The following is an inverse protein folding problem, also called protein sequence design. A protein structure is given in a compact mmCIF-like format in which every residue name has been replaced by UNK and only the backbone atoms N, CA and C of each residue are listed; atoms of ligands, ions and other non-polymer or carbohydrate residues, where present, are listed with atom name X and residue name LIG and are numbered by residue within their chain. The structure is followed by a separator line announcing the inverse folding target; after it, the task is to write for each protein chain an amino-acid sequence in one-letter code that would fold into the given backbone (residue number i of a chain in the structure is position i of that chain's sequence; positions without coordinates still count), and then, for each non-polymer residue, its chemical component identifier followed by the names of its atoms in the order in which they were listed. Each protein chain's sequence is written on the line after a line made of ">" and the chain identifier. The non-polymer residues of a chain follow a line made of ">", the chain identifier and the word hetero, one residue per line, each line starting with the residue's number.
data_IF_959350591129
#
_entry.id   IF_959350591129
#
_cell.length_a   1.000
_cell.length_b   1.000
_cell.length_c   1.000
_cell.angle_alpha   90.00
_cell.angle_beta   90.00
_cell.angle_gamma   90.00
#
_symmetry.space_group_name_H-M   'P 1'
#
loop_
_entity.id
_entity.type
_entity.pdbx_description
1 polymer ?
#
# COMPACT_ATOMS: atom_id res chain seq x y z
N UNK A 1 -7.53 -3.74 -19.59
CA UNK A 1 -6.42 -3.38 -18.62
C UNK A 1 -6.07 -2.12 -18.11
N UNK A 2 -7.34 -1.98 -16.98
CA UNK A 2 -7.32 -0.66 -16.66
C UNK A 2 -6.78 -0.27 -15.17
N UNK A 3 -5.76 0.39 -14.88
CA UNK A 3 -5.03 0.18 -13.60
C UNK A 3 -5.63 0.89 -12.68
N UNK A 4 -6.39 2.32 -12.97
CA UNK A 4 -7.34 2.87 -12.33
C UNK A 4 -8.59 2.07 -11.37
N UNK A 5 -9.27 1.25 -12.53
CA UNK A 5 -10.37 0.36 -12.07
C UNK A 5 -9.67 -0.34 -11.08
N UNK A 6 -8.54 -1.14 -11.34
CA UNK A 6 -8.06 -2.05 -10.48
C UNK A 6 -7.70 -1.89 -9.00
N UNK A 7 -7.07 -0.13 -8.59
CA UNK A 7 -7.12 0.46 -7.28
C UNK A 7 -8.51 0.84 -6.90
N UNK A 8 -9.45 1.21 -7.36
CA UNK A 8 -10.62 1.75 -7.56
C UNK A 8 -11.15 0.61 -6.56
N UNK A 9 -11.06 -0.85 -7.27
CA UNK A 9 -11.43 -2.08 -6.84
C UNK A 9 -11.42 -2.55 -5.60
N UNK A 10 -9.90 -2.24 -5.54
CA UNK A 10 -9.30 -2.48 -3.91
C UNK A 10 -9.78 -1.76 -3.18
N UNK A 11 -9.75 -0.54 -3.30
CA UNK A 11 -10.06 0.48 -1.81
C UNK A 11 -11.42 0.18 -1.74
N UNK A 12 -12.08 -0.22 -3.03
CA UNK A 12 -13.72 -0.32 -2.58
C UNK A 12 -13.47 -1.78 -1.58
N UNK A 13 -13.24 -2.55 -1.93
CA UNK A 13 -12.95 -4.06 -1.19
C UNK A 13 -12.38 -3.67 0.27
N UNK A 14 -11.79 -2.97 0.49
CA UNK A 14 -11.21 -2.34 2.05
C UNK A 14 -12.44 -2.02 2.24
N UNK A 15 -13.22 -1.21 1.87
CA UNK A 15 -14.16 -0.07 2.79
C UNK A 15 -15.19 -0.80 2.99
N UNK A 16 -15.67 -1.89 2.60
CA UNK A 16 -16.83 -2.90 2.26
C UNK A 16 -16.40 -3.85 3.19
N UNK A 17 -15.37 -4.95 2.95
CA UNK A 17 -14.63 -5.80 4.11
C UNK A 17 -14.88 -5.22 5.75
N UNK A 18 -15.08 -3.84 5.77
CA UNK A 18 -14.36 -3.25 7.16
C UNK A 18 -16.16 -2.97 7.77
N UNK A 19 -17.47 -3.42 7.31
CA UNK A 19 -18.42 -3.44 7.65
C UNK A 19 -19.21 -2.32 7.69
N UNK A 20 -20.40 -1.84 7.64
CA UNK A 20 -20.95 -0.53 8.13
C UNK A 20 -20.75 -0.33 9.19
N UNK A 21 -20.32 1.44 9.05
CA UNK A 21 -20.16 2.13 10.33
C UNK A 21 -19.14 2.79 10.51
N UNK A 22 -18.92 3.99 11.23
CA UNK A 22 -17.63 5.21 11.11
C UNK A 22 -16.55 4.68 10.86
N UNK A 23 -15.96 4.95 9.64
CA UNK A 23 -14.38 4.63 9.41
C UNK A 23 -13.62 5.76 9.33
N UNK A 24 -12.38 5.39 9.87
CA UNK A 24 -11.15 6.27 9.05
C UNK A 24 -10.12 5.52 8.43
N UNK A 25 -9.70 6.31 7.56
CA UNK A 25 -8.63 5.58 7.16
C UNK A 25 -7.17 6.34 7.08
N UNK A 26 -6.40 4.91 7.53
CA UNK A 26 -4.91 5.53 8.49
C UNK A 26 -4.03 5.55 7.31
N UNK A 27 -3.19 6.24 6.91
CA UNK A 27 -1.82 5.86 5.44
C UNK A 27 -1.31 6.46 5.40
N UNK A 28 0.26 6.49 4.85
CA UNK A 28 1.61 6.65 5.26
C UNK A 28 1.61 7.86 3.87
N UNK A 29 2.41 8.51 3.21
CA UNK A 29 2.64 9.56 2.65
C UNK A 29 2.79 9.32 1.27
N UNK A 30 3.24 8.04 0.46
CA UNK A 30 2.97 7.22 -0.82
C UNK A 30 1.28 6.63 -0.81
N UNK A 31 1.00 5.57 0.17
CA UNK A 31 -0.75 5.36 -0.14
C UNK A 31 -1.60 6.47 -0.30
N UNK A 32 -1.56 7.42 0.60
CA UNK A 32 -2.16 8.82 0.53
C UNK A 32 -2.19 9.42 -0.92
N UNK A 33 -1.15 9.31 -1.48
CA UNK A 33 -1.12 9.77 -3.17
C UNK A 33 -1.83 9.05 -3.80
N UNK A 34 -1.72 7.34 -3.67
CA UNK A 34 -2.56 6.46 -4.53
C UNK A 34 -4.49 6.94 -4.38
N UNK A 35 -4.54 7.10 -2.74
CA UNK A 35 -5.95 6.93 -2.87
C UNK A 35 -6.56 8.36 -3.07
N UNK A 36 -5.74 9.39 -3.04
CA UNK A 36 -6.01 10.60 -3.52
C UNK A 36 -6.30 10.54 -5.03
N UNK A 37 -5.12 9.61 -5.92
CA UNK A 37 -5.63 10.07 -7.61
C UNK A 37 -6.72 9.00 -8.12
N UNK A 38 -7.26 7.81 -6.42
CA UNK A 38 -8.19 6.91 -7.32
C UNK A 38 -9.73 7.46 -7.07
N UNK A 39 -9.69 8.47 -5.47
CA UNK A 39 -11.00 8.76 -5.29
C UNK A 39 -11.07 9.99 -4.96
N UNK A 40 -11.94 11.02 -5.14
CA UNK A 40 -12.54 11.99 -4.17
C UNK A 40 -12.83 12.18 -3.05
N UNK A 41 -12.84 13.11 -2.23
CA UNK A 41 -13.23 13.04 -1.11
C UNK A 41 -14.88 12.64 -0.78
N UNK A 42 -16.27 13.10 -2.00
CA UNK A 42 -17.44 12.96 -2.01
C UNK A 42 -17.37 11.02 -2.07
N UNK A 43 -17.02 10.69 -2.84
CA UNK A 43 -16.88 9.44 -2.94
C UNK A 43 -16.70 8.17 -1.99
N UNK A 44 -15.63 8.59 -1.39
CA UNK A 44 -14.89 8.30 -0.23
C UNK A 44 -15.52 8.40 1.24
N UNK A 45 -16.69 8.97 1.39
CA UNK A 45 -17.14 9.95 2.12
C UNK A 45 -18.36 8.84 1.94
N UNK A 46 -19.33 8.67 0.90
CA UNK A 46 -19.80 7.76 0.44
C UNK A 46 -19.68 6.59 0.92
N UNK A 47 -18.36 5.86 0.99
CA UNK A 47 -18.25 5.00 1.74
C UNK A 47 -18.42 4.40 3.51
N UNK A 48 -18.61 5.46 3.77
CA UNK A 48 -18.67 5.82 5.44
C UNK A 48 -17.18 6.06 6.36
N UNK A 49 -16.05 6.70 5.14
CA UNK A 49 -14.58 6.99 5.63
C UNK A 49 -14.68 8.52 5.72
N UNK A 50 -15.08 8.73 6.85
CA UNK A 50 -15.59 10.51 7.27
C UNK A 50 -13.86 10.86 7.63
N UNK A 51 -12.57 10.16 8.50
CA UNK A 51 -10.96 10.94 8.69
C UNK A 51 -10.63 10.28 7.97
N UNK A 52 -9.19 11.06 7.78
CA UNK A 52 -7.92 10.47 7.03
C UNK A 52 -6.81 11.37 7.72
N UNK A 53 -6.03 9.86 8.06
CA UNK A 53 -4.84 10.42 8.94
C UNK A 53 -3.96 9.64 8.46
N UNK A 54 -2.63 10.55 8.77
CA UNK A 54 -1.33 9.66 8.35
C UNK A 54 -0.39 9.33 9.65
N UNK A 55 -0.01 8.14 9.00
CA UNK A 55 0.50 7.47 10.13
C UNK A 55 1.60 8.04 10.82
N UNK A 56 2.72 9.17 10.55
CA UNK A 56 3.75 9.64 10.63
C UNK A 56 3.65 11.35 11.57
N UNK A 57 2.42 11.39 11.33
CA UNK A 57 1.60 12.82 11.76
C UNK A 57 1.44 12.79 13.20
N UNK A 58 1.77 11.79 14.34
CA UNK A 58 2.01 11.78 15.43
C UNK A 58 0.92 12.06 16.56
N UNK A 59 -0.37 11.96 15.93
CA UNK A 59 -1.35 12.94 16.60
C UNK A 59 -2.58 12.25 15.99
N UNK A 60 -3.75 12.20 17.57
CA UNK A 60 -4.58 12.51 17.87
C UNK A 60 -4.65 11.99 19.32
N UNK A 61 -4.82 13.06 20.50
CA UNK A 61 -4.54 12.97 21.80
C UNK A 61 -5.83 12.04 22.45
N UNK A 62 -6.88 12.34 21.71
CA UNK A 62 -7.96 11.40 22.33
C UNK A 62 -8.03 10.76 21.29
N UNK A 63 -8.43 9.21 22.32
CA UNK A 63 -8.85 7.70 21.63
C UNK A 63 -10.08 7.56 21.13
N UNK A 64 -10.29 7.40 20.00
CA UNK A 64 -11.81 7.02 19.35
C UNK A 64 -12.23 5.31 19.35
N UNK A 65 -12.49 5.20 20.14
CA UNK A 65 -12.57 3.32 19.87
C UNK A 65 -14.18 3.41 19.75
N UNK A 66 -14.79 4.36 18.81
CA UNK A 66 -16.03 3.98 18.28
C UNK A 66 -16.15 3.68 16.38
N UNK A 67 -14.70 4.35 16.70
CA UNK A 67 -13.98 4.36 14.76
C UNK A 67 -13.38 2.82 14.49
N UNK A 68 -13.78 2.39 13.46
CA UNK A 68 -12.71 1.15 12.62
C UNK A 68 -12.05 1.99 11.78
N UNK A 69 -10.45 1.77 11.99
CA UNK A 69 -9.33 1.95 11.46
C UNK A 69 -9.35 1.11 10.19
N UNK A 70 -8.89 1.78 8.97
CA UNK A 70 -9.04 1.00 8.20
C UNK A 70 -7.15 1.74 7.58
N UNK A 71 -6.03 0.36 7.90
CA UNK A 71 -4.84 1.07 7.73
C UNK A 71 -4.34 0.54 5.95
N UNK A 72 -3.85 1.94 5.19
CA UNK A 72 -3.39 1.05 3.99
C UNK A 72 -1.99 2.13 3.97
N UNK A 73 -0.96 0.86 4.03
CA UNK A 73 0.22 1.12 4.05
C UNK A 73 1.56 0.41 3.31
N UNK A 74 2.42 0.53 2.87
CA UNK A 74 3.63 0.22 1.92
C UNK A 74 4.02 -0.39 3.32
N UNK A 75 4.75 -2.25 3.28
CA UNK A 75 5.20 -2.63 4.11
C UNK A 75 6.69 -2.36 4.15
N UNK A 76 7.03 -1.08 4.58
CA UNK A 76 8.16 -0.34 4.77
C UNK A 76 8.59 -0.27 6.66
N UNK A 77 10.00 -0.57 6.87
CA UNK A 77 10.50 -0.88 8.45
C UNK A 77 9.98 0.32 9.00
N UNK A 78 9.97 1.07 8.44
CA UNK A 78 9.48 2.68 8.81
C UNK A 78 7.95 2.54 9.18
N UNK A 79 6.77 2.11 8.18
CA UNK A 79 5.62 1.80 8.72
C UNK A 79 5.26 0.66 9.35
N UNK A 80 6.21 -0.37 9.45
CA UNK A 80 5.85 -1.32 10.65
C UNK A 80 6.19 -0.93 11.55
N UNK A 81 7.29 -0.21 12.41
CA UNK A 81 7.51 0.28 13.27
C UNK A 81 6.30 0.86 13.97
N UNK A 82 6.15 2.09 12.98
CA UNK A 82 5.17 3.00 13.15
C UNK A 82 3.93 2.46 13.36
N UNK A 83 2.96 1.24 12.78
CA UNK A 83 2.42 0.89 13.27
C UNK A 83 2.09 0.15 14.20
N UNK A 84 3.25 -0.67 14.78
CA UNK A 84 3.64 -1.84 16.10
C UNK A 84 3.46 -0.54 17.13
N UNK A 85 4.26 1.03 17.22
CA UNK A 85 3.40 1.55 18.20
C UNK A 85 2.68 1.69 18.53
N UNK A 86 1.40 2.06 17.71
CA UNK A 86 -0.35 2.42 16.85
C UNK A 86 -1.04 1.61 17.77
N UNK A 87 -0.13 0.13 16.93
CA UNK A 87 -1.11 -1.57 17.84
C UNK A 87 -0.46 -1.17 19.62
N UNK A 88 0.06 -0.98 20.23
CA UNK A 88 0.51 -1.16 21.49
C UNK A 88 -0.13 -0.12 22.73
N UNK A 89 -0.78 1.08 21.31
CA UNK A 89 -1.61 2.09 21.92
C UNK A 89 -2.44 2.44 21.35
N UNK A 90 -3.31 1.24 21.29
CA UNK A 90 -4.56 1.46 20.12
C UNK A 90 -5.64 2.80 20.17
N UNK A 91 -5.21 3.89 19.16
CA UNK A 91 -6.72 4.83 19.35
C UNK A 91 -7.86 4.48 18.93
N UNK A 92 -8.14 3.36 18.25
CA UNK A 92 -8.98 2.95 17.21
C UNK A 92 -9.72 1.91 18.15
N UNK A 93 -10.73 1.43 17.84
CA UNK A 93 -11.49 0.42 18.47
C UNK A 93 -10.96 -1.01 17.77
N UNK A 94 -11.13 -1.03 16.25
CA UNK A 94 -10.68 -2.09 15.44
C UNK A 94 -9.73 -1.83 13.93
N UNK A 95 -8.95 -2.36 14.03
CA UNK A 95 -7.83 -2.60 12.64
C UNK A 95 -8.15 -3.22 11.94
N UNK A 96 -8.57 -2.86 10.27
CA UNK A 96 -8.09 -3.83 9.20
C UNK A 96 -7.46 -3.04 8.62
N UNK A 97 -6.50 -4.27 8.39
CA UNK A 97 -4.89 -3.96 7.72
C UNK A 97 -4.37 -4.17 6.35
N UNK A 98 -4.00 -3.08 5.46
CA UNK A 98 -3.89 -3.47 4.08
C UNK A 98 -2.27 -3.05 3.79
N UNK A 99 -1.65 -4.29 3.24
CA UNK A 99 -0.45 -3.67 2.91
C UNK A 99 -0.56 -3.71 0.93
N UNK A 100 0.06 -2.35 0.50
CA UNK A 100 0.29 -2.12 -0.57
C UNK A 100 0.83 -2.60 -1.41
N UNK A 101 1.96 -3.81 -0.79
CA UNK A 101 2.67 -5.07 -1.16
C UNK A 101 3.02 -6.15 -0.72
N UNK A 102 3.67 -7.11 -1.63
CA UNK A 102 4.12 -8.51 -0.60
C UNK A 102 4.85 -7.72 0.96
N UNK A 103 4.29 -8.51 2.38
CA UNK A 103 4.55 -8.64 3.47
C UNK A 103 5.52 -9.45 3.90
N UNK A 104 6.66 -9.39 4.97
CA UNK A 104 7.74 -10.32 5.12
C UNK A 104 6.97 -11.35 6.65
N UNK A 105 6.83 -12.47 6.53
CA UNK A 105 6.53 -13.10 7.86
C UNK A 105 6.63 -12.62 8.99
N UNK A 106 8.30 -12.05 8.95
CA UNK A 106 8.94 -11.54 10.53
C UNK A 106 8.23 -10.25 10.61
N UNK A 107 7.58 -9.44 9.54
CA UNK A 107 6.89 -8.13 9.69
C UNK A 107 5.22 -8.24 10.75
N UNK A 108 4.95 -9.47 9.99
CA UNK A 108 3.62 -9.77 10.28
C UNK A 108 3.73 -10.58 12.14
N UNK A 109 4.71 -11.46 12.05
CA UNK A 109 5.08 -11.73 13.24
C UNK A 109 4.98 -10.57 14.52
N UNK A 110 5.64 -9.76 14.26
CA UNK A 110 6.18 -8.85 14.86
C UNK A 110 5.03 -7.54 14.94
N UNK A 111 3.90 -7.25 14.43
CA UNK A 111 2.38 -6.89 14.10
C UNK A 111 2.06 -7.57 15.42
N UNK A 112 1.58 -9.30 15.24
CA UNK A 112 1.14 -9.91 16.22
C UNK A 112 1.37 -9.76 17.58
N UNK A 113 2.97 -9.22 18.18
CA UNK A 113 3.73 -9.55 19.08
C UNK A 113 3.13 -8.07 19.72
N UNK A 114 2.91 -7.09 19.04
CA UNK A 114 2.81 -6.04 19.28
C UNK A 114 1.23 -5.57 19.62
N UNK A 115 0.04 -6.25 19.01
CA UNK A 115 -1.25 -6.34 18.73
C UNK A 115 -2.15 -6.75 20.26
N UNK A 116 -1.39 -6.49 21.85
CA UNK A 116 -1.85 -7.06 22.99
C UNK A 116 -3.17 -6.77 23.54
N UNK A 117 -4.01 -6.08 22.74
CA UNK A 117 -5.41 -5.69 22.82
C UNK A 117 -6.15 -6.08 21.44
N UNK A 118 -5.81 -7.60 20.90
CA UNK A 118 -6.24 -7.94 19.87
C UNK A 118 -7.53 -7.29 18.92
N UNK A 119 -6.93 -6.08 18.97
CA UNK A 119 -8.01 -5.37 18.01
C UNK A 119 -7.99 -5.53 16.38
N UNK A 120 -6.86 -6.02 15.89
CA UNK A 120 -6.55 -6.20 14.78
C UNK A 120 -7.54 -7.34 14.12
N UNK A 121 -8.57 -7.30 12.97
CA UNK A 121 -9.51 -8.07 12.88
C UNK A 121 -9.15 -9.11 11.77
N UNK A 122 -8.26 -8.59 10.75
CA UNK A 122 -7.95 -8.64 9.15
C UNK A 122 -6.46 -7.94 8.83
N UNK A 123 -5.50 -8.85 8.61
CA UNK A 123 -4.04 -8.15 7.74
C UNK A 123 -4.63 -8.91 6.12
N UNK A 124 -4.20 -7.87 5.05
CA UNK A 124 -4.74 -8.30 3.80
C UNK A 124 -3.06 -7.88 2.93
N UNK A 125 -2.78 -8.48 1.40
CA UNK A 125 -2.31 -7.55 0.57
C UNK A 125 -3.21 -7.16 -0.63
N UNK A 126 -2.91 -6.02 -0.39
CA UNK A 126 -3.89 -5.42 -1.87
C UNK A 126 -2.31 -4.73 -2.90
N UNK A 127 -2.30 -5.03 -4.17
CA UNK A 127 -0.86 -4.89 -4.95
C UNK A 127 -1.23 -3.35 -5.33
N UNK A 128 -1.99 -2.50 -5.22
CA UNK A 128 -1.86 -1.49 -5.66
C UNK A 128 -0.96 0.11 -4.95
N UNK A 129 0.44 -0.42 -5.25
CA UNK A 129 1.59 0.20 -4.89
C UNK A 129 2.21 1.29 -6.29
N UNK A 130 1.14 1.99 -6.78
CA UNK A 130 1.52 2.74 -8.33
C UNK A 130 0.68 3.85 -8.03
N UNK A 131 0.86 5.11 -8.89
CA UNK A 131 -0.49 5.88 -8.67
C UNK A 131 -0.90 5.55 -10.51
N UNK A 132 -2.18 5.74 -9.96
CA UNK A 132 -3.14 5.39 -11.37
C UNK A 132 -3.68 6.96 -11.73
N UNK A 133 -2.82 7.14 -12.99
CA UNK A 133 -2.70 8.62 -13.74
C UNK A 133 -4.13 8.51 -14.72
N UNK A 134 -4.24 7.38 -15.50
CA UNK A 134 -5.08 6.92 -16.53
C UNK A 134 -5.14 5.70 -16.58
N UNK A 135 -6.38 5.37 -17.23
CA UNK A 135 -6.42 3.99 -17.20
C UNK A 135 -5.28 3.05 -18.12
N UNK A 136 -4.73 3.64 -18.89
CA UNK A 136 -3.45 2.54 -19.48
C UNK A 136 -2.36 3.23 -18.78
N UNK A 137 -1.81 4.19 -17.88
CA UNK A 137 -0.42 5.16 -17.55
C UNK A 137 -0.51 4.90 -15.84
N UNK A 138 0.04 4.88 -15.82
CA UNK A 138 0.41 4.78 -14.03
C UNK A 138 2.20 5.40 -13.79
N UNK A 139 2.34 5.83 -13.05
CA UNK A 139 3.79 5.96 -12.01
C UNK A 139 4.22 5.36 -10.74
N UNK A 140 5.27 5.05 -10.83
CA UNK A 140 5.74 4.80 -9.16
C UNK A 140 6.22 5.79 -8.70
N UNK A 141 6.21 7.02 -9.38
CA UNK A 141 6.75 8.54 -8.37
C UNK A 141 8.02 8.24 -7.57
N UNK A 142 8.92 7.65 -8.67
CA UNK A 142 10.26 7.80 -8.33
C UNK A 142 11.07 8.59 -9.51
N UNK A 143 11.77 10.06 -8.56
CA UNK A 143 12.43 10.67 -9.03
C UNK A 143 13.06 10.90 -9.80
N UNK A 144 14.57 9.54 -9.04
CA UNK A 144 15.69 9.28 -9.76
C UNK A 144 16.08 7.91 -9.16
N UNK A 145 15.92 6.81 -10.52
CA UNK A 145 15.88 5.31 -10.26
C UNK A 145 17.75 5.28 -10.40
N UNK A 146 18.19 5.84 -11.08
CA UNK A 146 19.78 5.34 -11.54
C UNK A 146 20.69 6.71 -11.35
N UNK A 147 21.92 6.02 -10.79
CA UNK A 147 22.77 7.48 -11.11
C UNK A 147 23.59 6.94 -12.56
N UNK A 148 23.50 7.74 -13.03
CA UNK A 148 24.09 7.48 -14.53
C UNK A 148 23.58 6.36 -15.00
N UNK A 149 24.55 5.38 -15.63
CA UNK A 149 23.87 4.02 -16.23
C UNK A 149 23.49 2.52 -14.79
N UNK A 150 23.89 3.30 -13.65
CA UNK A 150 24.02 2.74 -12.65
C UNK A 150 22.10 1.93 -11.97
N UNK A 151 21.72 1.19 -11.55
CA UNK A 151 20.54 0.60 -10.76
C UNK A 151 20.89 1.81 -9.50
N UNK A 152 20.51 3.12 -8.85
CA UNK A 152 20.10 2.50 -7.35
C UNK A 152 19.42 1.32 -6.67
N UNK A 153 20.76 0.05 -5.77
CA UNK A 153 20.02 -0.32 -5.29
C UNK A 153 18.49 -0.63 -5.18
N UNK A 154 18.13 0.57 -3.82
CA UNK A 154 16.51 0.36 -3.56
C UNK A 154 15.70 1.18 -4.43
N UNK A 155 16.13 2.12 -5.44
CA UNK A 155 15.05 1.91 -6.72
C UNK A 155 15.00 0.71 -7.35
N UNK A 156 16.02 0.17 -7.50
CA UNK A 156 15.47 -1.17 -8.45
C UNK A 156 14.69 -2.28 -7.78
N UNK A 157 14.82 -2.25 -6.66
CA UNK A 157 14.02 -2.94 -5.41
C UNK A 157 12.48 -1.84 -5.56
N UNK A 158 12.47 -1.09 -5.66
CA UNK A 158 11.14 -0.52 -5.56
C UNK A 158 10.33 -0.34 -6.96
N UNK A 159 11.21 -0.42 -7.59
CA UNK A 159 10.80 -0.60 -9.57
C UNK A 159 10.10 -1.85 -9.22
N UNK A 160 10.83 -3.05 -8.85
CA UNK A 160 10.45 -4.46 -9.17
C UNK A 160 8.95 -4.79 -8.27
N UNK A 161 9.17 -4.54 -7.47
CA UNK A 161 7.73 -4.03 -6.79
C UNK A 161 6.63 -3.49 -6.68
N UNK A 162 6.75 -2.69 -7.23
CA UNK A 162 5.81 -1.64 -8.26
C UNK A 162 5.20 -2.07 -9.42
N UNK A 163 6.04 -2.47 -10.35
CA UNK A 163 5.92 -3.29 -11.61
C UNK A 163 5.18 -4.88 -11.36
N UNK A 164 5.63 -5.37 -10.31
CA UNK A 164 4.63 -6.52 -9.78
C UNK A 164 3.49 -6.60 -9.29
N UNK A 165 3.10 -5.27 -8.56
CA UNK A 165 2.01 -4.86 -8.12
C UNK A 165 1.04 -4.60 -9.11
N UNK A 166 1.76 -3.66 -10.22
CA UNK A 166 0.62 -3.62 -11.65
C UNK A 166 0.25 -5.07 -11.96
N UNK A 167 1.77 -5.79 -12.17
CA UNK A 167 0.92 -7.22 -12.98
C UNK A 167 0.16 -8.23 -12.40
N UNK A 168 -0.42 -7.83 -10.82
CA UNK A 168 -1.19 -8.72 -9.74
C UNK A 168 -2.51 -7.89 -9.93
N UNK A 169 -2.44 -6.22 -10.02
CA UNK A 169 -3.16 -6.30 -9.43
C UNK A 169 -4.61 -6.17 -11.38
N UNK A 170 -3.30 -5.90 -12.64
CA UNK A 170 -4.56 -6.48 -13.51
C UNK A 170 -4.57 -8.12 -13.86
N UNK A 171 -3.92 -8.86 -12.51
CA UNK A 171 -4.08 -10.31 -13.19
C UNK A 171 -3.29 -10.87 -14.42
N UNK A 172 -2.11 -10.09 -14.56
CA UNK A 172 -1.62 -11.11 -16.10
C UNK A 172 0.02 -11.29 -15.36
N UNK A 173 0.01 -12.66 -16.12
CA UNK A 173 1.79 -13.31 -16.12
C UNK A 173 2.33 -13.21 -17.22
N UNK A 174 2.75 -12.08 -18.03
CA UNK A 174 3.52 -11.77 -19.39
C UNK A 174 4.47 -12.47 -19.11
N UNK A 175 4.80 -12.68 -20.49
CA UNK A 175 6.47 -12.87 -20.84
C UNK A 175 7.59 -11.64 -20.70
N UNK A 176 8.59 -11.93 -20.10
CA UNK A 176 9.37 -10.59 -20.30
C UNK A 176 10.44 -10.07 -21.00
N UNK A 177 10.25 -9.29 -21.77
CA UNK A 177 11.02 -8.72 -22.52
C UNK A 177 11.89 -7.52 -22.32
N UNK A 178 13.06 -7.61 -22.78
CA UNK A 178 13.60 -6.01 -22.20
C UNK A 178 14.44 -5.51 -23.56
N UNK A 179 15.50 -4.68 -23.27
CA UNK A 179 16.17 -4.03 -24.26
C UNK A 179 17.45 -4.68 -24.04
N UNK A 180 17.88 -5.35 -24.77
CA UNK A 180 19.30 -5.87 -24.96
C UNK A 180 20.61 -5.05 -24.77
N UNK A 181 20.63 -4.22 -25.07
CA UNK A 181 21.73 -3.29 -25.19
C UNK A 181 21.92 -2.36 -23.53
N UNK A 182 20.79 -2.97 -23.08
CA UNK A 182 20.50 -2.07 -21.51
C UNK A 182 20.50 -3.50 -20.37
N UNK A 183 21.89 -3.11 -19.69
CA UNK A 183 21.61 -4.28 -18.78
C UNK A 183 21.04 -3.72 -17.68
N UNK A 184 20.68 -2.92 -16.96
CA UNK A 184 19.80 -1.76 -16.20
C UNK A 184 18.44 -2.69 -16.52
N UNK A 185 17.72 -2.28 -17.86
CA UNK A 185 16.65 -2.82 -18.15
C UNK A 185 16.46 -5.08 -17.99
N UNK A 186 17.72 -5.19 -17.72
CA UNK A 186 18.08 -6.97 -17.44
C UNK A 186 17.45 -7.06 -16.64
N UNK A 187 18.67 -6.51 -15.29
CA UNK A 187 18.26 -6.79 -13.98
C UNK A 187 17.23 -6.55 -13.96
N UNK A 188 16.22 -5.32 -14.12
CA UNK A 188 15.24 -5.28 -13.71
C UNK A 188 13.93 -6.36 -13.93
N UNK A 189 14.43 -7.02 -15.44
CA UNK A 189 13.31 -8.13 -15.71
C UNK A 189 13.47 -9.32 -15.07
N UNK A 190 14.94 -9.82 -14.39
CA UNK A 190 15.87 -11.04 -13.90
C UNK A 190 15.04 -10.68 -12.54
N UNK A 191 14.96 -9.47 -11.59
CA UNK A 191 14.49 -9.39 -10.57
C UNK A 191 12.79 -9.50 -10.44
N UNK A 192 11.95 -8.93 -11.73
CA UNK A 192 10.86 -9.54 -11.54
C UNK A 192 10.35 -10.82 -11.56
N UNK A 193 11.12 -11.60 -12.25
CA UNK A 193 10.89 -12.69 -12.86
C UNK A 193 11.10 -13.72 -11.37
N UNK A 194 12.00 -13.17 -10.62
CA UNK A 194 12.12 -14.00 -9.21
C UNK A 194 11.06 -13.88 -8.20
N UNK A 195 9.96 -12.78 -8.13
CA UNK A 195 8.95 -12.30 -7.52
C UNK A 195 7.84 -13.60 -8.30
N UNK A 196 7.47 -13.06 -9.39
CA UNK A 196 5.90 -14.07 -10.39
C UNK A 196 6.47 -15.52 -10.35
#
# INVERSE_FOLDING_TARGET
>A
MNVVQAVKMYITKMTEESGPGMKLLLMDKHTTSIVSMAYSQSEILQKEVYLFQRLDSGGMLEPMKHLKCIAFLRPTKENIALLSRELKCPKYGVYYIYFSNIIAKADVKTLAECDEHEVVREVQEFYGDYLAISPHLFSLNIPSCAQGLAWDPQQLTRCAQGITAVLLSLKKCPFIRYQQSSDMAKRLAEKIREVL
#
